data_IF_856376049991
#
_entry.id   IF_856376049991
#
_cell.length_a   1.000
_cell.length_b   1.000
_cell.length_c   1.000
_cell.angle_alpha   90.00
_cell.angle_beta   90.00
_cell.angle_gamma   90.00
#
_symmetry.space_group_name_H-M   'P 1'
#
loop_
_entity.id
_entity.type
_entity.pdbx_description
1 polymer ?
#
# COMPACT_ATOMS: atom_id res chain seq x y z
N UNK A 1 14.85 7.93 10.78
CA UNK A 1 15.44 7.56 10.14
C UNK A 1 15.82 6.32 11.08
N UNK A 2 15.38 4.69 10.86
CA UNK A 2 15.34 3.68 11.88
C UNK A 2 16.96 3.03 11.97
N UNK A 3 17.04 2.81 12.86
CA UNK A 3 18.31 2.16 13.16
C UNK A 3 18.88 0.44 12.53
N UNK A 4 18.45 0.51 11.30
CA UNK A 4 19.07 -1.17 10.56
C UNK A 4 20.00 -1.85 10.83
N UNK A 5 21.44 -1.35 11.92
CA UNK A 5 22.29 -2.07 11.72
C UNK A 5 21.74 -3.50 12.28
N UNK A 6 20.77 -3.85 13.16
CA UNK A 6 20.66 -4.90 13.39
C UNK A 6 20.03 -6.29 11.93
N UNK A 7 20.19 -5.60 10.43
CA UNK A 7 19.82 -6.72 9.93
C UNK A 7 20.92 -6.44 8.74
N UNK A 8 21.24 -7.78 8.20
CA UNK A 8 22.22 -8.21 7.61
C UNK A 8 22.89 -6.93 6.78
N UNK A 9 24.36 -6.95 5.96
CA UNK A 9 24.61 -6.22 5.11
C UNK A 9 23.68 -6.08 3.39
N UNK A 10 23.64 -7.64 3.41
CA UNK A 10 22.52 -7.49 2.09
C UNK A 10 21.15 -6.86 2.21
N UNK A 11 20.75 -7.09 3.27
CA UNK A 11 19.44 -6.90 3.81
C UNK A 11 19.27 -5.16 3.48
N UNK A 12 20.22 -4.76 4.28
CA UNK A 12 20.27 -3.26 4.55
C UNK A 12 20.99 -2.88 2.84
N UNK A 13 21.84 -3.18 2.21
CA UNK A 13 22.37 -2.87 0.65
C UNK A 13 20.56 -3.30 -0.05
N UNK A 14 19.84 -3.90 -0.34
CA UNK A 14 18.93 -4.10 -1.49
C UNK A 14 17.73 -3.28 -0.89
N UNK A 15 17.74 -2.55 0.58
CA UNK A 15 16.40 -1.89 1.41
C UNK A 15 17.45 -0.51 0.74
N UNK A 16 18.62 -0.11 0.62
CA UNK A 16 19.42 1.13 0.19
C UNK A 16 18.96 1.13 -1.21
N UNK A 17 19.20 0.08 -2.04
CA UNK A 17 18.75 0.14 -3.43
C UNK A 17 17.43 0.43 -3.81
N UNK A 18 16.34 -0.24 -2.84
CA UNK A 18 15.21 0.62 -3.18
C UNK A 18 14.79 1.82 -2.92
N UNK A 19 15.32 2.01 -1.64
CA UNK A 19 15.48 3.52 -1.43
C UNK A 19 15.73 4.31 -2.68
N UNK A 20 17.02 4.34 -3.39
CA UNK A 20 16.97 4.93 -4.47
C UNK A 20 16.57 5.03 -5.33
N UNK A 21 15.52 3.66 -5.69
CA UNK A 21 14.69 3.82 -6.84
C UNK A 21 13.31 4.29 -6.86
N UNK A 22 12.74 4.29 -5.58
CA UNK A 22 11.81 5.34 -4.86
C UNK A 22 12.04 6.56 -5.10
N UNK A 23 13.06 6.96 -4.87
CA UNK A 23 13.73 8.61 -4.60
C UNK A 23 13.47 9.21 -6.01
N UNK A 24 13.76 8.13 -7.20
CA UNK A 24 14.44 8.55 -8.36
C UNK A 24 13.45 8.49 -9.63
N UNK A 25 12.19 7.68 -8.49
CA UNK A 25 11.33 6.99 -10.02
C UNK A 25 10.37 7.66 -10.41
N UNK A 26 10.50 7.90 -11.53
CA UNK A 26 9.56 8.17 -12.54
C UNK A 26 8.52 7.40 -12.88
N UNK A 27 8.53 6.18 -12.10
CA UNK A 27 7.17 5.22 -11.89
C UNK A 27 7.18 3.61 -12.25
N UNK A 28 8.76 3.56 -12.39
CA UNK A 28 8.53 1.74 -13.22
C UNK A 28 9.61 1.48 -11.87
N UNK A 29 8.99 0.27 -11.19
CA UNK A 29 9.51 -0.48 -10.71
C UNK A 29 9.71 -2.47 -11.03
N UNK A 30 10.92 -3.13 -11.13
CA UNK A 30 10.80 -4.06 -11.46
C UNK A 30 11.02 -5.01 -10.55
N UNK A 31 9.96 -5.45 -9.82
CA UNK A 31 9.75 -6.36 -8.98
C UNK A 31 10.18 -7.95 -9.01
N UNK A 32 11.02 -8.15 -10.40
CA UNK A 32 11.68 -9.40 -10.86
C UNK A 32 12.32 -9.16 -10.27
N UNK A 33 13.11 -7.94 -10.37
CA UNK A 33 15.11 -7.86 -10.21
C UNK A 33 15.27 -8.22 -8.91
N UNK A 34 13.80 -7.87 -7.72
CA UNK A 34 14.31 -7.84 -6.16
C UNK A 34 14.09 -9.35 -6.33
N UNK A 35 13.23 -10.14 -6.82
CA UNK A 35 13.23 -11.68 -6.78
C UNK A 35 14.45 -12.33 -6.48
N UNK A 36 15.05 -11.70 -7.43
CA UNK A 36 16.94 -12.28 -7.58
C UNK A 36 17.56 -12.04 -6.59
N UNK A 37 17.50 -10.53 -5.94
CA UNK A 37 18.36 -9.73 -5.17
C UNK A 37 17.93 -10.28 -3.40
N UNK A 38 16.32 -10.71 -3.36
CA UNK A 38 15.94 -11.00 -2.22
C UNK A 38 16.85 -12.10 -1.31
N UNK A 39 17.18 -11.70 0.15
CA UNK A 39 18.10 -12.48 0.67
C UNK A 39 16.98 -13.89 1.11
N UNK A 40 18.12 -15.29 0.49
CA UNK A 40 17.59 -16.23 1.33
C UNK A 40 16.69 -16.39 2.03
N UNK A 41 17.20 -16.07 3.35
CA UNK A 41 16.32 -15.71 4.79
C UNK A 41 16.33 -14.28 5.36
N UNK A 42 15.24 -13.64 5.04
CA UNK A 42 14.89 -12.49 4.98
C UNK A 42 14.25 -12.46 6.20
N UNK A 43 14.16 -11.56 7.66
CA UNK A 43 13.50 -11.46 8.23
C UNK A 43 12.64 -10.79 8.20
N UNK A 44 11.11 -10.60 9.16
CA UNK A 44 10.04 -9.96 9.08
C UNK A 44 10.43 -8.31 9.12
N UNK A 45 11.18 -8.06 9.83
CA UNK A 45 11.82 -7.01 10.30
C UNK A 45 12.28 -6.07 8.42
N UNK A 46 12.89 -6.89 7.70
CA UNK A 46 13.23 -6.05 6.73
C UNK A 46 12.24 -6.33 5.65
N UNK A 47 11.19 -7.27 5.20
CA UNK A 47 9.97 -7.12 4.71
C UNK A 47 8.82 -6.06 5.28
N UNK A 48 8.88 -5.76 6.69
CA UNK A 48 8.49 -4.33 7.02
C UNK A 48 8.78 -3.70 6.29
N UNK A 49 10.00 -3.33 6.68
CA UNK A 49 10.85 -2.56 5.88
C UNK A 49 10.65 -1.70 4.47
N UNK A 50 10.68 -2.86 3.51
CA UNK A 50 10.60 -3.00 2.45
C UNK A 50 9.21 -2.36 2.10
N UNK A 51 8.11 -2.50 2.80
CA UNK A 51 6.47 -2.52 2.47
C UNK A 51 6.58 -0.83 2.59
N UNK A 52 7.14 -0.16 4.27
CA UNK A 52 7.33 0.95 4.18
C UNK A 52 8.23 2.11 3.02
N UNK A 53 9.27 1.48 2.64
CA UNK A 53 9.77 2.13 1.40
C UNK A 53 8.74 2.33 0.55
N UNK A 54 8.41 1.04 -0.15
CA UNK A 54 7.45 0.95 -1.51
C UNK A 54 6.10 2.16 -1.33
N UNK A 55 5.47 2.20 0.08
CA UNK A 55 4.24 2.95 0.32
C UNK A 55 4.62 4.33 0.58
N UNK A 56 6.12 4.99 0.25
CA UNK A 56 6.57 6.30 0.77
C UNK A 56 6.31 6.86 -0.36
N UNK A 57 5.87 7.66 -0.26
CA UNK A 57 5.24 8.66 -1.36
C UNK A 57 6.45 9.46 -2.14
N UNK A 58 6.83 9.25 -3.62
CA UNK A 58 7.72 10.21 -4.01
C UNK A 58 7.67 11.55 -4.22
N UNK A 59 9.00 12.18 -4.60
CA UNK A 59 9.03 13.70 -4.06
C UNK A 59 7.59 14.88 -4.73
N UNK A 60 7.31 13.71 -5.87
CA UNK A 60 6.63 14.84 -7.23
C UNK A 60 5.18 14.14 -6.56
N UNK A 61 4.87 13.72 -5.44
CA UNK A 61 3.72 13.11 -4.85
C UNK A 61 2.83 12.29 -5.68
N UNK A 62 3.37 11.71 -7.22
CA UNK A 62 2.93 10.60 -7.79
C UNK A 62 2.50 9.56 -7.59
N UNK A 63 1.51 9.08 -7.68
CA UNK A 63 0.89 7.45 -7.64
C UNK A 63 1.90 6.43 -8.33
N UNK A 64 1.81 5.04 -8.27
CA UNK A 64 2.01 3.83 -8.76
C UNK A 64 0.65 3.22 -8.72
N UNK A 65 -0.24 3.67 -9.56
CA UNK A 65 -1.68 2.70 -9.30
C UNK A 65 -1.76 1.18 -10.34
N UNK A 66 -0.36 1.13 -10.72
CA UNK A 66 -0.42 -0.61 -11.26
C UNK A 66 -0.57 -1.56 -10.31
N UNK A 67 -1.48 -2.77 -10.71
CA UNK A 67 -1.85 -3.51 -10.05
C UNK A 67 -0.79 -4.75 -10.20
N UNK A 68 -0.45 -4.77 -10.93
CA UNK A 68 0.57 -5.60 -10.99
C UNK A 68 1.99 -5.11 -11.14
N UNK A 69 3.22 -5.32 -10.19
CA UNK A 69 4.14 -5.12 -10.26
C UNK A 69 4.45 -3.53 -9.64
N UNK A 70 3.45 -2.56 -9.12
CA UNK A 70 3.29 -1.30 -8.90
C UNK A 70 3.21 -1.25 -7.54
N UNK A 71 4.62 -0.17 -6.93
CA UNK A 71 5.43 -0.46 -5.48
C UNK A 71 4.08 -0.12 -4.40
N UNK A 72 2.72 0.51 -4.62
CA UNK A 72 1.90 -0.04 -3.27
C UNK A 72 0.97 -1.27 -3.55
N UNK A 73 0.81 -1.57 -4.69
CA UNK A 73 0.11 -2.96 -5.02
C UNK A 73 0.90 -4.36 -3.93
N UNK A 74 2.45 -3.97 -3.95
CA UNK A 74 3.42 -5.07 -3.75
C UNK A 74 3.79 -4.77 -2.37
N UNK A 75 3.37 -3.43 -1.82
CA UNK A 75 3.45 -3.16 -0.41
C UNK A 75 2.72 -4.07 0.06
N UNK A 76 1.19 -3.79 -0.48
CA UNK A 76 0.05 -4.43 0.61
C UNK A 76 0.49 -6.14 0.20
N UNK A 77 0.58 -6.93 -0.27
CA UNK A 77 0.94 -8.24 -0.66
C UNK A 77 1.96 -8.64 0.63
N UNK A 78 3.25 -7.88 0.75
CA UNK A 78 3.67 -8.17 1.71
C UNK A 78 3.64 -7.95 3.20
N UNK A 79 2.65 -7.16 3.23
CA UNK A 79 1.86 -7.04 4.61
C UNK A 79 0.85 -8.09 4.26
N UNK A 80 0.29 -8.18 3.73
CA UNK A 80 -0.87 -9.37 3.89
C UNK A 80 -0.35 -10.53 4.18
N UNK A 81 0.68 -11.09 4.01
CA UNK A 81 1.95 -12.22 4.57
C UNK A 81 2.17 -12.05 5.77
N UNK A 82 2.65 -10.75 5.84
CA UNK A 82 3.24 -10.64 7.28
C UNK A 82 2.44 -10.39 8.68
N UNK A 83 1.08 -9.86 8.27
CA UNK A 83 -0.15 -10.28 8.86
C UNK A 83 -0.72 -11.36 9.38
N UNK A 84 -0.76 -12.40 8.77
CA UNK A 84 -0.89 -13.57 8.75
C UNK A 84 -0.02 -14.35 9.75
N UNK A 85 0.91 -14.30 9.85
CA UNK A 85 1.70 -14.13 11.02
C UNK A 85 2.32 -13.15 12.20
N UNK A 86 2.07 -12.27 12.37
CA UNK A 86 2.29 -11.25 13.44
C UNK A 86 0.89 -10.03 13.44
N UNK A 87 -0.18 -11.05 13.78
CA UNK A 87 -1.63 -9.85 13.71
C UNK A 87 -1.27 -8.59 14.82
N UNK A 88 -0.70 -9.08 15.93
CA UNK A 88 -0.54 -8.59 16.85
C UNK A 88 0.01 -6.81 16.86
N UNK A 89 0.75 -6.87 15.66
CA UNK A 89 1.72 -5.68 15.64
C UNK A 89 1.09 -4.60 15.01
N UNK A 90 0.61 -3.43 15.31
CA UNK A 90 -0.33 -2.53 14.81
C UNK A 90 0.51 -1.53 13.53
N UNK A 91 1.53 -1.78 14.09
CA UNK A 91 2.74 -1.08 12.34
C UNK A 91 2.48 -1.72 11.44
N UNK A 92 2.11 -3.21 11.02
CA UNK A 92 2.03 -4.07 10.29
C UNK A 92 0.15 -3.31 9.48
N UNK A 93 -0.10 -2.97 10.62
CA UNK A 93 -2.30 -2.52 10.29
C UNK A 93 -1.71 -1.35 9.51
N UNK A 94 -1.13 -0.39 10.82
CA UNK A 94 -0.92 0.79 9.59
C UNK A 94 -0.51 1.39 8.64
N UNK A 95 0.22 0.67 8.35
CA UNK A 95 1.09 0.79 6.85
C UNK A 95 0.33 -0.14 6.02
N UNK A 96 -0.32 -1.20 5.68
CA UNK A 96 -1.34 -1.70 4.81
C UNK A 96 -2.40 -0.76 4.81
N UNK A 97 -3.52 -0.04 5.67
CA UNK A 97 -4.14 0.82 5.88
C UNK A 97 -3.49 2.26 5.32
N UNK A 98 -2.40 2.57 5.00
CA UNK A 98 -1.83 3.70 4.54
C UNK A 98 -1.73 3.12 2.71
N UNK A 99 -1.27 2.22 2.44
CA UNK A 99 -1.06 1.72 1.09
C UNK A 99 -2.18 1.92 0.64
N UNK A 100 -3.38 0.63 0.94
CA UNK A 100 -4.98 0.96 0.25
C UNK A 100 -5.49 1.94 0.14
N UNK A 101 -5.23 2.60 1.28
CA UNK A 101 -5.82 4.21 0.77
C UNK A 101 -5.21 5.34 0.00
N UNK A 102 -3.97 4.80 -0.10
CA UNK A 102 -3.23 5.57 -1.36
C UNK A 102 -4.03 4.90 -3.33
N UNK A 103 -4.08 3.36 -3.16
CA UNK A 103 -4.56 3.02 -4.33
C UNK A 103 -5.93 3.23 -4.14
N UNK A 104 -6.81 3.38 -3.46
CA UNK A 104 -8.32 3.26 -3.32
C UNK A 104 -8.31 4.76 -3.55
N UNK A 105 -7.97 5.79 -3.30
CA UNK A 105 -8.11 7.31 -3.74
C UNK A 105 -7.56 7.56 -5.32
N UNK A 106 -6.11 6.89 -5.37
CA UNK A 106 -5.70 7.14 -6.17
C UNK A 106 -6.82 6.46 -8.17
N UNK A 107 -7.55 5.41 -7.77
CA UNK A 107 -8.01 4.68 -8.93
C UNK A 107 -9.21 5.27 -9.31
N UNK A 108 -10.11 5.96 -7.93
CA UNK A 108 -11.19 6.93 -7.66
C UNK A 108 -10.88 7.84 -8.34
N UNK A 109 -9.67 8.67 -8.36
CA UNK A 109 -9.53 10.30 -8.71
C UNK A 109 -8.81 9.81 -10.25
N UNK A 110 -8.83 8.54 -10.75
CA UNK A 110 -8.54 8.83 -11.78
C UNK A 110 -9.64 8.13 -13.06
N UNK A 111 -10.44 7.22 -12.24
CA UNK A 111 -11.90 6.90 -12.79
C UNK A 111 -12.69 8.07 -13.33
N UNK A 112 -12.91 9.25 -12.10
CA UNK A 112 -13.72 10.40 -12.10
C UNK A 112 -12.94 11.45 -13.87
N UNK A 113 -11.81 11.51 -13.69
CA UNK A 113 -10.94 12.16 -14.58
C UNK A 113 -11.00 11.51 -15.98
N UNK A 114 -11.08 9.91 -16.03
CA UNK A 114 -11.49 9.52 -17.55
C UNK A 114 -13.04 9.67 -17.31
N UNK A 115 -13.93 9.42 -16.06
CA UNK A 115 -15.59 9.47 -16.83
C UNK A 115 -15.84 10.97 -17.46
N UNK A 116 -14.86 12.19 -17.54
CA UNK A 116 -14.94 13.78 -18.22
C UNK A 116 -14.22 13.37 -19.50
N UNK A 117 -13.73 12.31 -19.46
CA UNK A 117 -13.69 11.89 -21.19
C UNK A 117 -14.62 11.33 -22.36
N UNK A 118 -15.19 11.44 -23.35
CA UNK A 118 -16.43 11.17 -24.26
C UNK A 118 -15.78 9.40 -24.43
N UNK A 119 -14.21 9.54 -24.83
CA UNK A 119 -14.42 8.31 -25.14
C UNK A 119 -13.41 7.11 -24.32
N UNK A 120 -13.49 7.53 -23.10
CA UNK A 120 -12.65 7.07 -22.27
C UNK A 120 -13.79 5.97 -21.15
N UNK A 121 -15.01 6.34 -21.25
CA UNK A 121 -16.18 5.24 -20.15
C UNK A 121 -15.63 3.84 -19.74
N UNK A 122 -14.93 2.90 -20.85
CA UNK A 122 -14.45 1.73 -20.42
C UNK A 122 -13.30 1.63 -19.67
N UNK A 123 -12.53 2.13 -19.86
CA UNK A 123 -11.09 2.64 -18.66
C UNK A 123 -11.81 3.13 -17.33
N UNK A 124 -12.58 4.27 -17.36
CA UNK A 124 -13.31 4.76 -16.22
C UNK A 124 -13.78 4.31 -15.15
N UNK A 125 -14.93 3.19 -15.85
CA UNK A 125 -15.52 2.05 -15.15
C UNK A 125 -14.12 0.55 -14.71
N UNK A 126 -13.40 0.50 -15.46
CA UNK A 126 -12.62 -0.78 -14.75
C UNK A 126 -11.66 0.23 -13.70
N UNK A 127 -11.15 1.36 -13.35
CA UNK A 127 -10.72 2.40 -12.91
C UNK A 127 -11.46 2.54 -11.32
N UNK A 128 -13.01 2.37 -11.54
CA UNK A 128 -14.25 2.45 -10.70
C UNK A 128 -14.10 1.05 -10.14
N UNK A 129 -14.29 0.06 -10.38
CA UNK A 129 -14.07 -1.24 -10.30
C UNK A 129 -12.58 -1.43 -9.34
N UNK A 130 -11.83 -1.71 -9.56
CA UNK A 130 -10.97 -1.21 -8.78
C UNK A 130 -10.27 -0.39 -7.56
N UNK A 131 -11.05 0.69 -8.12
CA UNK A 131 -11.40 1.81 -6.37
C UNK A 131 -12.15 1.33 -5.47
N UNK A 132 -13.52 0.71 -5.94
CA UNK A 132 -14.29 -0.32 -5.14
C UNK A 132 -13.78 -1.41 -4.51
N UNK A 133 -12.96 -2.21 -5.04
CA UNK A 133 -12.48 -3.44 -4.50
C UNK A 133 -11.61 -2.92 -3.44
N UNK A 134 -10.63 -2.08 -3.87
CA UNK A 134 -9.49 -1.38 -2.97
C UNK A 134 -10.28 -0.53 -1.27
N UNK A 135 -11.32 -0.06 -1.77
CA UNK A 135 -11.69 0.75 -0.56
C UNK A 135 -13.07 -0.18 0.04
N UNK A 136 -13.05 -1.39 -0.21
CA UNK A 136 -13.90 -2.48 0.39
C UNK A 136 -12.54 -3.24 1.20
N UNK A 137 -11.38 -3.63 0.73
CA UNK A 137 -10.48 -3.91 1.14
C UNK A 137 -9.26 -3.62 2.41
N UNK A 138 -9.17 -1.89 2.89
CA UNK A 138 -9.44 -0.68 3.18
C UNK A 138 -10.49 -0.56 4.13
N UNK A 139 -11.70 -0.82 4.06
CA UNK A 139 -12.78 -0.50 5.44
C UNK A 139 -12.46 -2.20 6.39
N UNK A 140 -12.67 -3.21 5.39
CA UNK A 140 -12.01 -4.43 6.31
C UNK A 140 -10.87 -4.42 6.71
N UNK A 141 -10.04 -4.10 6.26
CA UNK A 141 -8.37 -3.93 7.07
C UNK A 141 -8.75 -3.12 8.37
N UNK A 142 -9.62 -2.06 8.26
CA UNK A 142 -9.47 -1.29 9.54
C UNK A 142 -10.84 -1.84 10.51
N UNK A 143 -11.77 -2.15 10.11
CA UNK A 143 -12.50 -3.30 11.26
C UNK A 143 -11.79 -4.24 12.09
N UNK A 144 -10.80 -4.69 10.93
CA UNK A 144 -10.30 -5.66 12.06
C UNK A 144 -8.73 -5.45 12.51
N UNK A 145 -8.15 -4.39 12.12
CA UNK A 145 -7.67 -3.74 13.06
C UNK A 145 -8.06 -3.23 14.33
N UNK A 146 -9.40 -2.33 14.64
CA UNK A 146 -10.03 -2.21 15.43
C UNK A 146 -10.53 -3.02 16.51
N UNK A 147 -10.95 -4.39 15.82
CA UNK A 147 -11.56 -5.62 16.24
C UNK A 147 -9.93 -5.76 17.76
N UNK A 148 -8.90 -5.54 16.93
CA UNK A 148 -7.31 -6.14 17.75
C UNK A 148 -7.31 -4.72 18.63
N UNK A 149 -7.17 -3.60 18.30
CA UNK A 149 -7.14 -2.29 18.91
C UNK A 149 -7.76 -1.55 19.32
N UNK A 150 -8.83 -1.69 19.79
CA UNK A 150 -10.18 -0.88 20.04
C UNK A 150 -10.33 0.66 20.41
N UNK A 151 -9.08 0.61 20.75
CA UNK A 151 -8.85 2.32 21.91
C UNK A 151 -7.89 2.90 21.13
N UNK A 152 -7.36 2.50 20.03
CA UNK A 152 -6.15 3.24 19.07
C UNK A 152 -6.89 4.33 18.28
N UNK A 153 -6.39 5.60 18.94
CA UNK A 153 -7.49 6.71 18.19
C UNK A 153 -7.07 6.85 16.49
N UNK A 154 -5.71 6.41 16.07
CA UNK A 154 -5.18 6.44 14.68
C UNK A 154 -6.03 5.42 14.10
N UNK A 155 -6.25 4.36 14.51
CA UNK A 155 -7.14 3.44 13.75
C UNK A 155 -8.49 4.08 13.66
N UNK A 156 -9.40 4.93 14.77
CA UNK A 156 -10.42 4.82 14.62
C UNK A 156 -10.81 6.44 13.48
N UNK A 157 -9.72 6.95 13.65
CA UNK A 157 -9.80 8.22 12.52
C UNK A 157 -9.37 7.78 11.71
N UNK A 158 -8.97 7.17 10.75
CA UNK A 158 -8.59 6.59 9.66
C UNK A 158 -9.94 5.80 9.17
N UNK A 159 -10.31 5.34 10.00
CA UNK A 159 -11.55 4.59 10.12
C UNK A 159 -12.84 5.08 9.67
N UNK A 160 -13.32 6.41 10.23
CA UNK A 160 -14.11 7.51 9.99
C UNK A 160 -13.90 8.27 8.59
N UNK A 161 -12.57 9.09 8.27
CA UNK A 161 -11.67 9.34 7.10
C UNK A 161 -12.63 8.30 6.19
N UNK A 162 -12.06 6.79 6.01
CA UNK A 162 -12.42 6.14 4.81
C UNK A 162 -13.72 6.18 4.84
N UNK A 163 -14.65 6.23 5.88
CA UNK A 163 -16.11 5.81 5.81
C UNK A 163 -16.72 7.53 5.01
N UNK A 164 -16.46 8.26 5.46
CA UNK A 164 -17.07 9.73 5.04
C UNK A 164 -16.33 9.35 3.28
N UNK A 165 -15.40 9.16 2.71
CA UNK A 165 -15.21 8.64 1.15
C UNK A 165 -15.86 7.89 0.64
N UNK A 166 -15.82 6.38 0.94
CA UNK A 166 -16.24 4.79 0.78
C UNK A 166 -17.71 4.28 1.08
N UNK A 167 -17.78 4.69 2.39
CA UNK A 167 -18.71 4.26 2.97
C UNK A 167 -20.17 3.92 2.63
N UNK A 168 -20.39 4.98 1.47
CA UNK A 168 -22.25 5.69 1.37
C UNK A 168 -22.27 4.88 0.03
N UNK A 169 -21.04 3.94 -0.50
CA UNK A 169 -20.86 2.98 -1.98
C UNK A 169 -21.30 1.56 -1.29
N UNK A 170 -21.26 1.48 -0.23
CA UNK A 170 -20.91 0.22 0.12
C UNK A 170 -22.54 -0.74 1.22
N UNK A 171 -23.36 0.25 1.42
CA UNK A 171 -24.65 0.30 2.10
C UNK A 171 -25.69 -0.52 0.88
N UNK A 172 -25.32 -0.58 -0.01
CA UNK A 172 -26.12 -1.10 -1.42
C UNK A 172 -25.72 -2.07 -1.84
#
# INVERSE_FOLDING_TARGET
MNDLRHLSRDEQKLLADVALLVKDDDQEFNYEMLKVAAPDEASGEFWFRMAEMLSTLPPNQSLDLRMTGGRLAVAVSILSVLLQESPDIPQLWAQKVIALNYLAHGHRTRALGLAQQPDKAAEANEEEYLAKALSQNLLSTLKDALERFPEDSWFIEMRDDAWQHFGSEQAV
#
